data_IF_188829193703
#
_entry.id   IF_188829193703
#
_cell.length_a   1.000
_cell.length_b   1.000
_cell.length_c   1.000
_cell.angle_alpha   90.00
_cell.angle_beta   90.00
_cell.angle_gamma   90.00
#
_symmetry.space_group_name_H-M   'P 1'
#
loop_
_entity.id
_entity.type
_entity.pdbx_description
1 polymer ?
#
# COMPACT_ATOMS: atom_id res chain seq x y z
N UNK A 1 12.46 -6.01 -39.84
CA UNK A 1 12.93 -7.54 -40.95
C UNK A 1 14.16 -7.69 -40.63
N UNK A 2 14.77 -8.75 -40.32
CA UNK A 2 16.19 -8.76 -40.02
C UNK A 2 16.56 -9.61 -38.61
N UNK A 3 17.68 -10.13 -38.41
CA UNK A 3 18.32 -10.97 -37.28
C UNK A 3 18.68 -10.09 -35.90
N UNK A 4 18.55 -8.60 -36.42
CA UNK A 4 19.25 -7.85 -35.09
C UNK A 4 17.94 -7.39 -33.90
N UNK A 5 18.43 -7.45 -32.93
CA UNK A 5 17.70 -7.43 -31.60
C UNK A 5 18.62 -5.90 -31.20
N UNK A 6 17.18 -5.34 -30.71
CA UNK A 6 17.64 -3.90 -30.47
C UNK A 6 16.90 -3.98 -28.91
N UNK A 7 18.31 -3.50 -27.74
CA UNK A 7 17.96 -3.78 -26.42
C UNK A 7 17.75 -2.11 -26.37
N UNK A 8 16.70 -1.71 -25.32
CA UNK A 8 16.62 -0.26 -25.42
C UNK A 8 16.31 0.08 -23.90
N UNK A 9 17.47 0.11 -23.14
CA UNK A 9 16.78 -0.18 -21.19
C UNK A 9 15.88 0.98 -21.45
N UNK A 10 14.76 0.85 -20.72
CA UNK A 10 14.08 1.91 -19.91
C UNK A 10 14.40 2.81 -19.05
N UNK A 11 14.21 4.69 -18.77
CA UNK A 11 14.83 5.32 -17.63
C UNK A 11 14.08 4.92 -16.38
N UNK A 12 14.87 5.21 -15.36
CA UNK A 12 14.61 4.92 -14.22
C UNK A 12 13.82 6.62 -13.98
N UNK A 13 12.88 6.88 -12.74
CA UNK A 13 12.04 7.53 -12.46
C UNK A 13 12.89 8.43 -11.96
N UNK A 14 13.17 9.70 -12.38
CA UNK A 14 14.07 10.77 -11.85
C UNK A 14 13.35 12.10 -11.31
N UNK A 15 11.96 11.83 -11.56
CA UNK A 15 11.40 13.10 -11.07
C UNK A 15 10.86 12.66 -9.43
N UNK A 16 10.46 14.01 -8.80
CA UNK A 16 9.65 13.57 -7.79
C UNK A 16 7.84 13.69 -7.61
N UNK A 17 7.80 12.82 -7.20
CA UNK A 17 5.41 12.51 -7.38
C UNK A 17 4.91 12.53 -5.74
N UNK A 18 4.01 13.12 -5.69
CA UNK A 18 3.20 12.97 -4.20
C UNK A 18 1.57 12.31 -4.62
N UNK A 19 1.64 10.95 -3.82
CA UNK A 19 0.50 10.26 -3.47
C UNK A 19 0.26 10.63 -2.37
N UNK A 20 -1.11 11.25 -2.80
CA UNK A 20 -1.91 11.98 -1.87
C UNK A 20 -3.26 11.23 -1.48
N UNK A 21 -3.44 11.31 -0.20
CA UNK A 21 -4.50 10.91 0.37
C UNK A 21 -4.49 9.33 0.40
N UNK A 22 -3.30 8.59 0.77
CA UNK A 22 -3.18 7.12 0.86
C UNK A 22 -3.49 6.83 2.47
N UNK A 23 -4.02 5.68 3.00
CA UNK A 23 -4.35 5.29 3.79
C UNK A 23 -3.30 4.40 4.52
N UNK A 24 -3.28 4.01 5.94
CA UNK A 24 -2.05 3.80 6.90
C UNK A 24 -1.97 1.77 6.31
N UNK A 25 -3.24 1.24 5.80
CA UNK A 25 -3.30 0.04 5.18
C UNK A 25 -2.46 -0.14 4.17
N UNK A 26 -2.40 0.97 3.48
CA UNK A 26 -1.61 1.10 1.61
C UNK A 26 0.03 1.09 1.72
N UNK A 27 -0.01 2.07 2.92
CA UNK A 27 2.04 1.95 3.20
C UNK A 27 2.39 0.99 3.83
N UNK A 28 1.34 0.30 4.73
CA UNK A 28 1.85 -1.01 5.48
C UNK A 28 2.56 -2.02 3.98
N UNK A 29 1.70 -1.51 3.07
CA UNK A 29 1.74 -2.49 1.29
C UNK A 29 3.37 -2.35 0.83
N UNK A 30 3.64 -1.23 1.08
CA UNK A 30 4.80 -0.22 0.49
C UNK A 30 5.70 -1.03 1.62
N UNK A 31 5.97 -1.35 2.72
CA UNK A 31 6.82 -1.88 3.47
C UNK A 31 6.68 -3.35 3.19
N UNK A 32 5.91 -3.92 2.82
CA UNK A 32 5.72 -5.85 2.55
C UNK A 32 6.70 -5.54 1.13
N UNK A 33 6.25 -4.40 0.17
CA UNK A 33 6.87 -4.65 -1.35
C UNK A 33 8.46 -4.36 -1.06
N UNK A 34 8.67 -3.38 -0.23
CA UNK A 34 10.19 -2.75 0.39
C UNK A 34 11.07 -3.91 0.59
N UNK A 35 10.14 -5.27 1.00
CA UNK A 35 10.93 -6.19 1.62
C UNK A 35 11.74 -7.29 0.58
N UNK A 36 11.11 -6.95 -0.65
CA UNK A 36 11.19 -7.57 -1.64
C UNK A 36 12.18 -7.45 -3.17
N UNK A 37 11.64 -5.93 -2.76
CA UNK A 37 12.14 -4.77 -3.92
C UNK A 37 13.56 -4.51 -4.02
N UNK A 38 13.47 -4.39 -2.75
CA UNK A 38 14.94 -3.88 -2.34
C UNK A 38 16.09 -4.64 -1.27
N UNK A 39 15.05 -5.97 -1.33
CA UNK A 39 16.29 -7.11 -0.70
C UNK A 39 17.71 -7.46 -2.51
N UNK A 40 18.55 -7.69 -1.92
CA UNK A 40 19.61 -8.01 -2.65
C UNK A 40 18.96 -9.18 -3.81
N UNK A 41 19.45 -9.25 -5.09
CA UNK A 41 19.57 -8.35 -5.86
C UNK A 41 18.27 -7.03 -6.13
N UNK A 42 18.59 -5.78 -5.36
CA UNK A 42 18.02 -4.80 -5.60
C UNK A 42 17.10 -4.42 -7.09
N UNK A 43 16.10 -4.32 -7.01
CA UNK A 43 14.90 -3.99 -8.39
C UNK A 43 15.17 -2.36 -8.26
N UNK A 44 16.22 -1.65 -9.35
CA UNK A 44 16.66 -0.45 -9.69
C UNK A 44 15.33 0.53 -9.71
N UNK A 45 14.44 0.09 -10.42
CA UNK A 45 13.36 0.62 -11.09
C UNK A 45 12.59 0.79 -10.03
N UNK A 46 12.22 0.02 -8.94
CA UNK A 46 11.48 -0.07 -7.81
C UNK A 46 11.65 1.00 -6.72
N UNK A 47 13.19 0.81 -6.75
CA UNK A 47 14.25 1.62 -5.92
C UNK A 47 14.27 3.22 -6.01
N UNK A 48 13.93 3.38 -7.53
CA UNK A 48 14.15 4.89 -7.87
C UNK A 48 12.73 5.72 -7.91
N UNK A 49 11.72 4.76 -8.03
CA UNK A 49 10.26 5.22 -7.73
C UNK A 49 10.12 5.52 -5.90
N UNK A 50 10.99 4.50 -5.45
CA UNK A 50 10.31 4.60 -4.02
C UNK A 50 11.22 5.96 -3.64
N UNK A 51 12.27 6.21 -3.87
CA UNK A 51 13.14 7.34 -3.55
C UNK A 51 12.22 8.53 -4.08
N UNK A 52 11.70 8.77 -5.11
CA UNK A 52 11.23 9.77 -5.23
C UNK A 52 9.71 10.15 -5.17
N UNK A 53 9.16 8.88 -4.44
CA UNK A 53 8.08 9.27 -4.09
C UNK A 53 7.27 10.10 -2.65
N UNK A 54 6.92 10.98 -2.72
CA UNK A 54 6.26 11.20 -1.48
C UNK A 54 4.57 10.89 -0.56
N UNK A 55 5.19 10.87 0.17
CA UNK A 55 3.34 9.99 1.10
C UNK A 55 2.73 11.19 1.28
N UNK A 56 1.50 11.50 1.24
CA UNK A 56 0.74 12.69 2.04
C UNK A 56 -0.53 11.55 2.31
N UNK A 57 -0.16 11.43 4.05
CA UNK A 57 -1.67 10.18 3.77
C UNK A 57 -2.56 11.41 5.16
N UNK A 58 -4.00 10.55 4.61
CA UNK A 58 -5.16 11.29 5.55
C UNK A 58 -5.56 9.60 6.38
N UNK A 59 -5.41 10.30 7.54
CA UNK A 59 -6.15 9.31 8.81
C UNK A 59 -7.25 8.84 8.60
N UNK A 60 -7.65 7.44 8.58
CA UNK A 60 -9.04 7.01 8.41
C UNK A 60 -10.15 6.93 9.13
N UNK A 61 -10.66 8.31 9.56
CA UNK A 61 -11.61 8.54 10.15
C UNK A 61 -12.96 7.74 10.14
N UNK A 62 -13.10 7.25 8.81
CA UNK A 62 -14.25 6.35 8.58
C UNK A 62 -13.94 5.03 8.42
N UNK A 63 -13.67 3.78 8.86
CA UNK A 63 -13.22 2.63 8.38
C UNK A 63 -14.47 1.82 8.27
N UNK A 64 -14.26 0.97 7.41
CA UNK A 64 -16.09 -0.06 6.40
C UNK A 64 -15.62 -1.02 7.70
N UNK A 65 -16.49 -1.93 7.54
CA UNK A 65 -17.04 -2.91 8.09
C UNK A 65 -16.37 -4.35 8.32
N UNK A 66 -15.50 -4.46 6.81
CA UNK A 66 -14.24 -4.85 6.31
C UNK A 66 -13.39 -4.87 6.63
N UNK A 67 -12.76 -3.75 7.60
CA UNK A 67 -11.66 -3.21 8.07
C UNK A 67 -11.01 -4.04 9.13
N UNK A 68 -9.62 -4.43 8.92
CA UNK A 68 -9.14 -5.76 10.00
C UNK A 68 -7.58 -4.90 9.88
N UNK A 69 -7.13 -3.34 9.99
CA UNK A 69 -5.77 -3.15 10.36
C UNK A 69 -5.27 -2.97 12.16
N UNK A 70 -6.15 -2.96 12.73
CA UNK A 70 -5.31 -3.43 14.02
C UNK A 70 -4.85 -4.53 14.07
N UNK A 71 -5.81 -5.27 13.72
CA UNK A 71 -5.22 -7.22 13.44
C UNK A 71 -3.80 -6.84 13.13
N UNK A 72 -3.40 -6.40 12.41
CA UNK A 72 -1.65 -6.08 11.56
C UNK A 72 -1.00 -5.56 12.00
N UNK A 73 -1.80 -4.88 13.21
CA UNK A 73 -0.65 -3.79 14.20
C UNK A 73 -0.63 -2.30 13.62
N UNK A 74 -1.19 -1.89 12.76
CA UNK A 74 -1.30 -1.09 11.63
C UNK A 74 -2.30 0.11 12.59
N UNK A 75 -2.07 1.30 12.89
CA UNK A 75 -2.74 2.35 13.60
C UNK A 75 -3.41 3.35 12.05
N UNK A 76 -4.78 2.92 12.62
CA UNK A 76 -5.53 4.36 11.19
C UNK A 76 -5.81 5.64 11.25
N UNK A 77 -5.02 5.97 12.86
CA UNK A 77 -5.11 7.37 13.28
C UNK A 77 -3.50 7.92 13.15
N UNK A 78 -2.83 7.28 12.90
CA UNK A 78 -1.39 7.62 13.02
C UNK A 78 -0.82 6.90 11.76
N UNK A 79 -1.15 7.19 10.70
CA UNK A 79 0.01 6.38 9.03
C UNK A 79 1.03 7.04 8.87
N UNK A 80 1.69 6.01 8.79
CA UNK A 80 3.38 6.04 8.63
C UNK A 80 4.06 6.75 7.39
N UNK A 81 3.41 8.41 7.25
CA UNK A 81 3.94 8.86 5.80
C UNK A 81 4.65 10.25 6.20
N UNK A 82 5.57 10.40 5.23
CA UNK A 82 5.87 11.93 4.84
C UNK A 82 5.26 13.05 5.67
N UNK A 83 4.14 13.24 5.07
CA UNK A 83 3.33 14.31 5.71
C UNK A 83 1.61 13.23 6.09
N UNK A 84 1.00 13.94 7.35
CA UNK A 84 -0.39 13.05 7.64
C UNK A 84 -1.34 14.00 7.85
N UNK A 85 -2.35 13.85 7.42
CA UNK A 85 -3.46 14.98 7.27
C UNK A 85 -4.30 14.18 8.53
N UNK A 86 -4.87 15.07 9.36
CA UNK A 86 -6.12 14.57 10.45
C UNK A 86 -7.84 15.51 10.31
N UNK A 87 -8.70 15.45 9.53
CA UNK A 87 -9.60 16.06 9.15
C UNK A 87 -10.28 16.25 10.24
N UNK A 88 -11.10 17.39 10.71
CA UNK A 88 -11.29 17.76 12.42
C UNK A 88 -12.26 19.10 11.78
N UNK A 89 -13.70 18.57 11.91
CA UNK A 89 -14.75 19.65 10.59
C UNK A 89 -14.48 19.46 9.29
N UNK A 90 -14.06 21.16 8.76
CA UNK A 90 -14.10 21.17 7.41
C UNK A 90 -12.60 22.03 7.45
N UNK A 91 -11.87 21.42 8.37
CA UNK A 91 -10.63 21.43 8.77
C UNK A 91 -9.64 20.88 8.79
N UNK A 92 -8.27 20.55 7.96
CA UNK A 92 -7.40 19.63 7.96
C UNK A 92 -6.13 19.96 9.05
N UNK A 93 -5.93 19.45 9.77
CA UNK A 93 -4.27 19.55 10.15
C UNK A 93 -3.29 18.28 9.91
N UNK A 94 -1.96 19.06 9.45
CA UNK A 94 -1.32 18.43 8.40
C UNK A 94 0.28 18.31 10.09
N UNK A 95 0.64 17.33 9.74
CA UNK A 95 2.29 16.97 10.48
C UNK A 95 3.33 16.59 9.24
N UNK A 96 4.31 17.33 9.29
CA UNK A 96 5.64 16.21 8.48
C UNK A 96 6.28 15.28 9.47
N UNK A 97 6.46 14.43 8.80
CA UNK A 97 7.75 12.89 9.47
C UNK A 97 8.89 12.74 8.93
N UNK A 98 9.34 13.84 8.01
CA UNK A 98 10.53 13.27 6.84
C UNK A 98 10.70 14.73 6.14
N UNK A 99 12.35 15.31 6.19
CA UNK A 99 13.02 16.14 5.22
C UNK A 99 11.90 16.57 4.12
N UNK A 100 11.64 15.46 3.58
CA UNK A 100 10.51 15.44 2.00
C UNK A 100 9.04 15.91 2.35
N UNK A 101 8.68 15.50 3.48
CA UNK A 101 7.72 16.32 3.75
C UNK A 101 7.44 17.58 4.32
N UNK A 102 8.45 18.05 5.23
CA UNK A 102 8.49 19.10 5.26
C UNK A 102 8.83 20.03 3.95
N UNK A 103 9.66 19.78 3.09
CA UNK A 103 9.68 20.39 1.89
C UNK A 103 8.36 20.56 1.06
N UNK A 104 8.05 19.63 0.84
CA UNK A 104 6.60 19.97 0.49
C UNK A 104 5.61 20.91 0.87
N UNK A 105 5.02 20.42 2.59
CA UNK A 105 4.25 21.41 3.19
C UNK A 105 4.86 22.95 3.18
N UNK A 106 6.33 23.47 3.42
CA UNK A 106 6.89 24.77 2.92
C UNK A 106 6.13 25.40 2.20
N UNK A 107 5.65 24.80 0.67
CA UNK A 107 4.47 24.99 -0.21
C UNK A 107 3.46 25.42 0.40
N UNK A 108 2.68 24.68 1.69
CA UNK A 108 1.46 25.48 1.26
C UNK A 108 1.36 26.01 2.30
N UNK A 109 0.06 27.00 2.44
CA UNK A 109 -0.46 28.22 3.08
C UNK A 109 -1.04 27.20 4.53
N UNK A 110 -0.62 27.36 5.30
CA UNK A 110 -1.02 26.73 6.85
C UNK A 110 -0.60 27.91 7.66
N UNK A 111 -1.52 27.79 8.96
CA UNK A 111 -1.60 28.45 9.91
C UNK A 111 -0.43 27.35 10.80
N UNK A 112 -0.13 27.84 12.08
CA UNK A 112 0.26 27.06 12.94
C UNK A 112 -0.87 26.55 14.24
N UNK A 113 -0.95 25.45 14.20
CA UNK A 113 -1.91 24.19 15.25
C UNK A 113 -0.96 23.62 16.53
N UNK A 114 -1.85 24.18 17.59
CA UNK A 114 -1.50 23.32 18.54
C UNK A 114 -0.66 21.36 18.90
N UNK A 115 -0.23 21.55 19.99
CA UNK A 115 0.19 20.41 20.13
C UNK A 115 -0.85 19.71 20.77
N UNK A 116 -1.77 18.32 20.45
CA UNK A 116 -2.75 17.84 20.60
C UNK A 116 -4.23 18.48 20.35
N UNK A 117 -4.13 19.00 19.19
CA UNK A 117 -5.56 19.69 18.68
C UNK A 117 -6.09 18.55 17.81
N UNK A 118 -5.27 17.29 17.61
CA UNK A 118 -6.21 16.44 16.41
C UNK A 118 -6.04 14.83 17.90
N UNK A 119 -5.89 15.36 19.13
CA UNK A 119 -5.57 14.05 19.74
C UNK A 119 -7.34 13.35 20.13
N UNK A 120 -8.18 14.57 20.14
CA UNK A 120 -9.52 13.80 20.06
C UNK A 120 -10.09 13.09 18.90
N UNK A 121 -9.76 13.45 17.79
CA UNK A 121 -9.62 13.02 16.02
C UNK A 121 -9.23 11.57 16.19
N UNK A 122 -7.97 11.55 16.66
CA UNK A 122 -7.19 10.18 17.07
C UNK A 122 -8.09 8.79 17.90
N UNK A 123 -8.11 9.66 19.20
CA UNK A 123 -9.29 8.91 19.90
C UNK A 123 -10.19 8.25 19.35
N UNK A 124 -11.18 9.08 18.47
CA UNK A 124 -12.43 8.87 17.72
C UNK A 124 -11.85 7.85 16.71
N UNK A 125 -11.54 7.60 15.87
CA UNK A 125 -10.43 7.03 14.95
C UNK A 125 -10.27 5.73 15.66
N UNK A 126 -9.72 5.06 16.46
CA UNK A 126 -9.15 4.42 17.30
C UNK A 126 -10.59 3.46 17.47
N UNK A 127 -11.57 4.59 18.90
CA UNK A 127 -12.74 3.65 18.56
C UNK A 127 -13.62 3.82 17.69
N UNK A 128 -13.57 3.87 16.57
CA UNK A 128 -14.03 3.66 15.41
C UNK A 128 -14.06 2.63 14.76
N UNK A 129 -12.47 1.66 15.08
CA UNK A 129 -11.77 0.63 14.50
C UNK A 129 -12.01 -0.22 15.07
N UNK A 130 -11.51 0.23 16.69
CA UNK A 130 -12.03 -1.16 17.45
C UNK A 130 -13.35 -1.69 17.38
N UNK A 131 -14.36 -1.16 17.17
CA UNK A 131 -15.63 -1.32 17.08
C UNK A 131 -16.11 -2.21 15.92
N UNK A 132 -15.11 -2.37 14.92
CA UNK A 132 -15.47 -3.01 13.54
C UNK A 132 -15.49 -4.34 13.64
N UNK A 133 -16.00 -5.59 13.13
CA UNK A 133 -16.32 -6.86 13.23
C UNK A 133 -14.97 -7.42 13.04
N UNK A 134 -14.03 -6.91 12.87
CA UNK A 134 -12.88 -7.89 11.86
C UNK A 134 -11.79 -6.90 12.61
N UNK A 135 -11.49 -5.81 13.40
CA UNK A 135 -10.29 -4.91 14.10
C UNK A 135 -9.76 -5.95 15.16
N UNK A 136 -10.19 -7.24 15.05
CA UNK A 136 -9.63 -8.15 16.39
C UNK A 136 -9.42 -9.67 16.02
N UNK A 137 -8.94 -9.84 14.28
CA UNK A 137 -8.97 -11.58 13.83
C UNK A 137 -8.26 -12.23 14.94
N UNK A 138 -8.63 -13.36 15.23
CA UNK A 138 -7.49 -14.59 15.49
C UNK A 138 -6.72 -15.09 14.72
N UNK A 139 -5.29 -14.76 14.67
CA UNK A 139 -4.34 -15.27 13.33
C UNK A 139 -3.76 -16.62 13.89
N UNK A 140 -4.28 -17.24 15.55
CA UNK A 140 -3.19 -18.65 15.53
C UNK A 140 -3.16 -19.23 14.55
N UNK A 141 -2.06 -20.07 14.11
CA UNK A 141 -2.19 -21.08 12.98
C UNK A 141 -2.27 -20.74 11.72
N UNK A 142 -2.49 -19.01 11.45
CA UNK A 142 -1.86 -18.28 10.43
C UNK A 142 -0.23 -17.73 10.34
N UNK A 143 0.32 -18.61 9.84
CA UNK A 143 2.39 -17.47 10.44
C UNK A 143 2.89 -18.74 9.30
N UNK A 144 4.37 -18.20 9.17
CA UNK A 144 4.79 -19.06 8.30
C UNK A 144 5.33 -20.88 8.84
N UNK A 145 5.40 -21.06 10.23
CA UNK A 145 5.16 -22.26 10.66
C UNK A 145 4.38 -23.04 10.10
N UNK A 146 3.35 -22.61 9.95
CA UNK A 146 1.90 -23.14 9.25
C UNK A 146 1.46 -23.03 8.08
N UNK A 147 2.82 -22.70 6.78
CA UNK A 147 2.56 -22.58 5.83
C UNK A 147 2.56 -23.31 4.98
N UNK A 148 2.15 -24.45 5.22
CA UNK A 148 2.32 -26.32 4.20
C UNK A 148 0.45 -26.53 4.76
N UNK A 149 0.24 -26.37 6.31
CA UNK A 149 -1.22 -26.73 6.78
C UNK A 149 -1.96 -25.90 5.94
N UNK A 150 -1.80 -24.39 6.22
CA UNK A 150 -2.81 -23.44 5.57
C UNK A 150 -2.66 -23.57 3.74
N UNK A 151 -1.65 -23.90 3.02
CA UNK A 151 -1.78 -24.00 1.70
C UNK A 151 -2.85 -25.11 1.44
N UNK A 152 -2.44 -26.57 2.11
CA UNK A 152 -3.20 -27.50 1.84
C UNK A 152 -4.84 -27.68 2.57
N UNK A 153 -5.26 -26.38 3.13
CA UNK A 153 -6.56 -26.18 3.75
C UNK A 153 -7.79 -27.01 3.15
N UNK A 154 -8.31 -27.69 3.16
CA UNK A 154 -9.88 -27.63 2.74
C UNK A 154 -10.55 -26.82 2.61
N UNK A 155 -10.42 -25.79 3.37
CA UNK A 155 -11.17 -24.75 3.65
C UNK A 155 -11.34 -24.02 2.59
N UNK A 156 -9.83 -23.87 1.26
CA UNK A 156 -10.03 -23.21 -0.29
C UNK A 156 -10.80 -23.68 -0.67
N UNK A 157 -11.14 -25.01 -1.14
CA UNK A 157 -12.52 -25.04 -1.67
C UNK A 157 -13.64 -24.87 -1.37
N UNK A 158 -13.77 -24.50 -0.11
CA UNK A 158 -15.03 -23.81 0.08
C UNK A 158 -15.02 -22.62 0.31
N UNK A 159 -13.76 -21.78 0.20
CA UNK A 159 -13.89 -20.15 0.20
C UNK A 159 -13.71 -19.93 -1.51
N UNK A 160 -13.20 -20.41 -2.44
CA UNK A 160 -13.28 -20.41 -3.63
C UNK A 160 -14.60 -20.68 -4.57
N UNK A 161 -15.22 -21.78 -4.63
CA UNK A 161 -16.42 -21.90 -4.39
C UNK A 161 -17.15 -20.92 -5.09
N UNK A 162 -17.54 -19.57 -4.38
CA UNK A 162 -18.20 -18.78 -4.93
C UNK A 162 -17.66 -17.65 -5.63
N UNK A 163 -16.48 -18.07 -6.17
CA UNK A 163 -15.25 -17.21 -7.16
C UNK A 163 -16.15 -17.27 -8.36
N UNK A 164 -15.85 -16.10 -9.30
CA UNK A 164 -16.13 -15.95 -10.77
C UNK A 164 -15.20 -15.79 -11.52
N UNK A 165 -13.71 -15.69 -10.86
CA UNK A 165 -12.35 -15.59 -11.50
C UNK A 165 -12.34 -14.43 -12.47
N UNK A 166 -12.47 -12.85 -11.61
CA UNK A 166 -12.85 -11.58 -12.22
C UNK A 166 -11.55 -10.96 -12.00
N UNK A 167 -10.62 -11.32 -11.19
CA UNK A 167 -9.56 -10.93 -10.88
C UNK A 167 -9.33 -9.53 -10.11
N UNK A 168 -10.77 -9.10 -9.47
CA UNK A 168 -10.44 -7.90 -8.90
C UNK A 168 -9.90 -7.71 -7.41
N UNK A 169 -9.99 -8.97 -6.85
CA UNK A 169 -9.06 -9.28 -5.67
C UNK A 169 -7.65 -8.81 -5.68
N UNK A 170 -7.05 -9.35 -6.89
CA UNK A 170 -5.59 -9.78 -7.36
C UNK A 170 -5.14 -7.61 -7.69
N UNK A 171 -6.18 -7.23 -8.47
CA UNK A 171 -6.02 -6.46 -9.01
C UNK A 171 -6.08 -4.89 -8.25
N UNK A 172 -7.09 -5.07 -7.01
CA UNK A 172 -7.13 -4.16 -6.06
C UNK A 172 -5.87 -4.35 -5.24
N UNK A 173 -5.16 -5.33 -4.93
CA UNK A 173 -5.08 -5.60 -3.55
C UNK A 173 -2.98 -5.34 -3.89
N UNK A 174 -2.70 -4.05 -2.91
CA UNK A 174 -1.24 -3.56 -3.19
C UNK A 174 -0.16 -4.19 -3.44
N UNK A 175 -0.17 -5.61 -2.92
CA UNK A 175 1.03 -6.04 -2.42
C UNK A 175 0.78 -7.24 -3.68
N UNK A 176 -0.03 -7.48 -4.45
CA UNK A 176 -0.16 -8.25 -5.60
C UNK A 176 0.97 -8.18 -6.68
N UNK A 177 1.74 -8.36 -6.44
CA UNK A 177 2.68 -8.03 -7.94
C UNK A 177 3.01 -9.25 -9.11
N UNK A 178 2.35 -10.14 -8.80
CA UNK A 178 2.24 -11.27 -10.03
C UNK A 178 1.40 -11.05 -11.19
N UNK A 179 2.54 -11.44 -12.70
CA UNK A 179 2.35 -11.03 -13.53
C UNK A 179 2.75 -12.62 -14.59
N UNK A 180 2.06 -12.73 -15.37
CA UNK A 180 2.47 -13.60 -16.31
C UNK A 180 2.90 -13.37 -17.61
N UNK A 181 3.77 -14.26 -18.01
CA UNK A 181 4.61 -13.69 -19.58
C UNK A 181 4.22 -14.44 -20.23
N UNK A 182 3.97 -14.32 -21.48
CA UNK A 182 3.34 -15.73 -22.27
C UNK A 182 4.00 -15.29 -23.72
N UNK A 183 4.72 -15.50 -24.36
CA UNK A 183 5.02 -15.94 -25.76
C UNK A 183 4.05 -16.34 -26.85
N UNK A 184 3.71 -15.73 -27.83
CA UNK A 184 2.71 -16.25 -28.94
C UNK A 184 3.51 -15.63 -30.39
N UNK A 185 3.81 -17.25 -30.71
CA UNK A 185 3.89 -17.00 -32.57
C UNK A 185 3.15 -16.69 -33.19
N UNK A 186 3.23 -15.36 -33.50
CA UNK A 186 2.41 -14.84 -34.65
C UNK A 186 2.74 -15.34 -36.34
N UNK A 187 3.47 -16.14 -36.73
CA UNK A 187 3.76 -16.72 -37.86
C UNK A 187 4.54 -15.23 -38.41
N UNK A 188 4.86 -14.12 -37.96
CA UNK A 188 5.88 -13.37 -38.34
C UNK A 188 7.06 -13.04 -37.61
N UNK A 189 7.04 -13.42 -36.27
CA UNK A 189 7.88 -13.43 -34.92
C UNK A 189 7.06 -13.73 -34.25
N UNK A 190 7.52 -13.44 -33.01
CA UNK A 190 7.33 -13.66 -31.39
C UNK A 190 6.78 -12.75 -30.77
N UNK A 191 5.46 -12.54 -30.56
CA UNK A 191 5.28 -11.34 -29.62
C UNK A 191 4.95 -11.72 -27.99
N UNK A 192 5.73 -11.05 -27.14
CA UNK A 192 5.63 -10.98 -25.81
C UNK A 192 3.84 -10.42 -24.50
N UNK A 193 3.52 -10.88 -24.19
CA UNK A 193 2.27 -9.53 -23.46
C UNK A 193 2.83 -10.02 -21.80
#
# INVERSE_FOLDING_TARGET
EGKTIELTEQQRCAEDYVIFGIRACDIRAFKVLDKVFLADPVDTYYAARREHGILVAIACSDPEDSCFCTTFGIDPAQPEADVVLWKKGDEYYAKSYTEKGEKLMAAWETSEAGEGDVDDVKAEIKAKMDSKPFAHLNLTGIDGDHLNELFNSPKWERLSMPCLGCGTCTFVCPTCQCYDIRDYDTGHGVQRY
#
